data_IF_973757912016
#
_entry.id   IF_973757912016
#
_cell.length_a   1.000
_cell.length_b   1.000
_cell.length_c   1.000
_cell.angle_alpha   90.00
_cell.angle_beta   90.00
_cell.angle_gamma   90.00
#
_symmetry.space_group_name_H-M   'P 1'
#
loop_
_entity.id
_entity.type
_entity.pdbx_description
1 polymer ?
#
# COMPACT_ATOMS: atom_id res chain seq x y z
N UNK A 1 -12.37 -5.63 -10.94
CA UNK A 1 -11.49 -6.88 -9.94
C UNK A 1 -10.58 -6.13 -9.40
N UNK A 2 -10.41 -6.12 -7.90
CA UNK A 2 -9.59 -5.49 -7.18
C UNK A 2 -8.13 -6.73 -6.81
N UNK A 3 -7.11 -6.92 -7.42
CA UNK A 3 -6.49 -7.83 -7.45
C UNK A 3 -5.76 -7.83 -6.05
N UNK A 4 -5.50 -6.67 -5.27
CA UNK A 4 -5.15 -7.00 -3.81
C UNK A 4 -6.09 -7.03 -2.83
N UNK A 5 -7.51 -7.15 -3.07
CA UNK A 5 -8.45 -8.06 -2.78
C UNK A 5 -8.61 -8.96 -2.60
N UNK A 6 -8.15 -9.34 -4.00
CA UNK A 6 -8.34 -10.76 -4.19
C UNK A 6 -7.21 -11.34 -3.48
N UNK A 7 -6.13 -10.99 -4.12
CA UNK A 7 -4.62 -11.73 -3.04
C UNK A 7 -4.64 -11.85 -1.28
N UNK A 8 -5.39 -10.67 -0.84
CA UNK A 8 -5.62 -10.77 0.42
C UNK A 8 -6.84 -11.52 1.03
N UNK A 9 -7.86 -11.10 0.90
CA UNK A 9 -9.10 -11.76 0.91
C UNK A 9 -9.43 -12.58 0.00
N UNK A 10 -9.12 -13.55 -0.51
CA UNK A 10 -9.99 -14.15 -1.63
C UNK A 10 -9.25 -15.78 -0.91
N UNK A 11 -10.52 -16.88 -0.75
CA UNK A 11 -9.60 -18.20 -0.58
C UNK A 11 -8.86 -18.70 -1.86
N UNK A 12 -9.02 -18.40 -2.56
CA UNK A 12 -8.46 -19.75 -3.70
C UNK A 12 -7.12 -18.40 -4.10
N UNK A 13 -6.41 -17.43 -3.57
CA UNK A 13 -5.59 -16.52 -3.85
C UNK A 13 -4.26 -17.04 -3.21
N UNK A 14 -4.09 -18.25 -2.09
CA UNK A 14 -2.57 -18.63 -2.04
C UNK A 14 -2.39 -20.17 -2.66
N UNK A 15 -3.59 -20.43 -3.13
CA UNK A 15 -3.13 -21.86 -4.42
C UNK A 15 -2.86 -21.66 -5.96
N UNK A 16 -3.69 -20.31 -6.07
CA UNK A 16 -3.62 -19.17 -7.16
C UNK A 16 -2.32 -19.07 -7.79
N UNK A 17 -1.24 -18.36 -6.90
CA UNK A 17 -0.21 -17.58 -6.76
C UNK A 17 1.12 -18.47 -6.71
N UNK A 18 1.45 -19.26 -7.42
CA UNK A 18 2.82 -19.69 -7.46
C UNK A 18 4.10 -19.73 -6.41
N UNK A 19 4.54 -18.33 -5.95
CA UNK A 19 4.49 -17.81 -4.84
C UNK A 19 3.62 -16.42 -3.85
N UNK A 20 2.64 -16.85 -3.34
CA UNK A 20 1.52 -16.22 -2.93
C UNK A 20 2.51 -15.13 -1.72
N UNK A 21 3.34 -15.84 -1.16
CA UNK A 21 3.83 -14.24 -0.15
C UNK A 21 4.62 -13.33 -0.65
N UNK A 22 5.43 -13.76 -1.65
CA UNK A 22 5.82 -12.49 -2.58
C UNK A 22 5.11 -11.81 -3.86
N UNK A 23 3.77 -12.64 -3.52
CA UNK A 23 2.77 -11.33 -4.60
C UNK A 23 2.14 -10.54 -3.70
N UNK A 24 1.77 -11.29 -2.40
CA UNK A 24 1.36 -10.32 -1.47
C UNK A 24 2.00 -8.80 -1.13
N UNK A 25 3.63 -9.43 -0.70
CA UNK A 25 5.08 -8.31 -0.47
C UNK A 25 4.86 -7.22 -1.36
N UNK A 26 4.92 -7.87 -2.95
CA UNK A 26 5.11 -6.63 -3.73
C UNK A 26 3.49 -5.59 -3.90
N UNK A 27 2.83 -6.38 -3.72
CA UNK A 27 1.15 -5.84 -3.65
C UNK A 27 1.62 -4.84 -2.37
N UNK A 28 1.73 -5.03 -1.22
CA UNK A 28 1.81 -4.42 -0.38
C UNK A 28 2.71 -3.03 -0.37
N UNK A 29 3.53 -3.12 -1.04
CA UNK A 29 4.35 -2.15 -1.57
C UNK A 29 4.24 -1.56 -2.69
N UNK A 30 3.09 -1.77 -3.62
CA UNK A 30 2.72 -1.28 -4.88
C UNK A 30 1.45 -0.32 -3.88
N UNK A 31 0.71 -0.72 -3.01
CA UNK A 31 -0.06 0.04 -2.04
C UNK A 31 0.41 1.57 -1.43
N UNK A 32 1.57 1.06 -0.83
CA UNK A 32 2.06 2.19 -0.33
C UNK A 32 2.78 3.62 -1.42
N UNK A 33 3.89 2.85 -2.13
CA UNK A 33 4.14 3.66 -3.09
C UNK A 33 2.52 4.94 -3.91
N UNK A 34 1.55 4.05 -3.96
CA UNK A 34 0.18 4.85 -4.65
C UNK A 34 -0.12 6.26 -3.43
N UNK A 35 -0.33 5.19 -1.97
CA UNK A 35 -0.63 6.08 -0.88
C UNK A 35 0.18 7.46 -0.61
N UNK A 36 1.45 7.49 -1.01
CA UNK A 36 2.13 8.40 -1.10
C UNK A 36 2.44 9.35 -2.00
N UNK A 37 1.94 9.13 -3.23
CA UNK A 37 2.03 9.96 -4.59
C UNK A 37 0.68 10.52 -4.67
N UNK A 38 -0.46 10.30 -4.13
CA UNK A 38 -2.25 10.41 -3.89
C UNK A 38 -2.59 10.57 -2.94
N UNK A 39 -2.41 11.10 -1.91
CA UNK A 39 -2.46 11.58 -0.10
C UNK A 39 -4.00 11.55 -0.08
N UNK A 40 -4.78 12.14 -1.23
CA UNK A 40 -6.11 12.43 -1.22
C UNK A 40 -7.18 11.76 -1.62
N UNK A 41 -6.18 10.56 -2.17
CA UNK A 41 -7.02 9.47 -3.38
C UNK A 41 -8.01 8.46 -1.97
N UNK A 42 -9.00 8.79 -1.68
CA UNK A 42 -10.23 7.85 -0.72
C UNK A 42 -10.32 6.68 -0.95
N UNK A 43 -10.27 6.36 -2.35
CA UNK A 43 -10.75 4.68 -2.46
C UNK A 43 -9.32 3.82 -2.21
N UNK A 44 -8.38 4.69 -2.36
CA UNK A 44 -6.82 4.05 -1.93
C UNK A 44 -7.00 3.81 -0.40
N UNK A 45 -7.43 4.92 0.54
CA UNK A 45 -7.03 4.78 2.09
C UNK A 45 -8.76 3.84 2.44
N UNK A 46 -9.42 3.62 1.51
CA UNK A 46 -10.31 2.45 1.88
C UNK A 46 -10.70 0.97 1.72
N UNK A 47 -9.30 1.17 0.87
CA UNK A 47 -8.90 -0.16 0.72
C UNK A 47 -7.77 -0.67 1.27
N UNK A 48 -7.21 0.42 1.44
CA UNK A 48 -5.49 0.00 2.91
C UNK A 48 -6.53 -0.56 4.21
N UNK A 49 -7.61 0.38 5.00
CA UNK A 49 -8.23 0.36 5.51
C UNK A 49 -8.70 -1.37 5.96
N UNK A 50 -9.66 -1.45 4.35
CA UNK A 50 -10.33 -3.08 4.55
C UNK A 50 -9.52 -3.96 4.86
N UNK A 51 -8.24 -3.85 4.10
CA UNK A 51 -7.12 -4.86 4.05
C UNK A 51 -6.58 -4.99 5.13
N UNK A 52 -6.18 -4.05 6.07
CA UNK A 52 -5.85 -3.71 7.39
C UNK A 52 -6.88 -4.80 8.52
N UNK A 53 -8.21 -4.54 8.10
CA UNK A 53 -9.01 -5.03 9.51
C UNK A 53 -9.26 -6.32 8.55
N UNK A 54 -9.49 -6.34 7.96
CA UNK A 54 -9.94 -8.21 7.07
C UNK A 54 -8.64 -9.19 6.79
N UNK A 55 -7.69 -9.02 7.08
CA UNK A 55 -6.45 -9.62 5.97
C UNK A 55 -5.16 -9.62 7.31
N UNK A 56 -4.85 -10.85 8.14
CA UNK A 56 -4.18 -10.89 9.20
C UNK A 56 -2.47 -10.84 8.30
N UNK A 57 -2.11 -11.47 6.72
CA UNK A 57 -1.28 -11.24 6.41
C UNK A 57 -0.92 -9.66 5.84
N UNK A 58 -1.94 -8.80 5.89
CA UNK A 58 -1.59 -7.43 5.16
C UNK A 58 -0.60 -6.85 6.19
N UNK A 59 -1.20 -6.44 7.35
CA UNK A 59 -0.06 -5.88 8.40
C UNK A 59 1.01 -5.89 8.36
N UNK A 60 1.84 -6.88 8.07
CA UNK A 60 3.25 -7.09 8.59
C UNK A 60 4.07 -6.75 6.73
N UNK A 61 2.90 -7.03 5.21
CA UNK A 61 3.36 -6.83 4.33
C UNK A 61 3.37 -5.55 4.18
N UNK A 62 2.66 -4.00 5.02
CA UNK A 62 2.46 -3.16 4.59
C UNK A 62 3.74 -2.68 5.87
N UNK A 63 4.29 -2.94 7.04
CA UNK A 63 4.81 -2.52 7.78
C UNK A 63 6.43 -2.21 7.27
N UNK A 64 6.66 -3.56 6.61
CA UNK A 64 7.95 -4.02 6.30
C UNK A 64 8.82 -3.05 5.30
N UNK A 65 8.64 -1.90 5.29
CA UNK A 65 9.47 -0.64 4.89
C UNK A 65 8.82 0.60 6.02
N UNK A 66 8.10 0.40 6.92
CA UNK A 66 7.91 1.83 7.65
C UNK A 66 8.18 2.42 8.51
N UNK A 67 10.27 1.71 8.12
CA UNK A 67 11.36 2.86 9.12
C UNK A 67 12.14 3.96 8.51
N UNK A 68 11.78 3.75 6.73
CA UNK A 68 11.72 5.60 6.17
C UNK A 68 10.86 6.06 5.63
N UNK A 69 9.27 5.83 5.93
CA UNK A 69 8.43 6.83 5.47
C UNK A 69 7.32 7.09 6.65
N UNK A 70 7.69 7.63 7.64
CA UNK A 70 7.16 7.86 8.38
C UNK A 70 5.77 8.96 8.04
N UNK A 71 4.55 8.31 7.70
CA UNK A 71 3.12 9.00 7.62
C UNK A 71 3.01 10.14 8.18
N UNK A 72 4.04 11.02 8.24
CA UNK A 72 3.52 12.17 9.07
C UNK A 72 4.80 13.09 8.04
N UNK A 73 4.28 13.72 6.77
CA UNK A 73 5.41 14.75 6.57
C UNK A 73 4.30 14.95 4.66
N UNK A 74 3.79 16.30 5.09
CA UNK A 74 3.65 16.54 3.87
C UNK A 74 4.86 17.04 3.15
N UNK A 75 5.29 16.51 2.25
CA UNK A 75 6.03 16.96 1.47
C UNK A 75 6.25 18.24 1.12
N UNK A 76 6.11 19.30 1.57
CA UNK A 76 6.84 20.68 1.22
C UNK A 76 7.97 20.69 0.25
N UNK A 77 7.26 20.26 -1.13
CA UNK A 77 8.72 20.21 -2.27
C UNK A 77 8.75 22.33 -2.07
N UNK A 78 9.47 22.45 -1.17
CA UNK A 78 10.49 23.72 -1.33
C UNK A 78 10.81 23.58 -3.24
N UNK A 79 10.54 24.15 -4.06
CA UNK A 79 10.07 24.68 -5.41
C UNK A 79 10.76 26.17 -5.02
N UNK A 80 12.24 26.22 -5.06
CA UNK A 80 12.79 27.29 -5.58
C UNK A 80 12.13 28.30 -6.61
N UNK A 81 10.96 28.91 -6.12
CA UNK A 81 10.86 29.63 -6.57
C UNK A 81 11.71 30.83 -7.69
N UNK A 82 12.13 30.57 -8.61
CA UNK A 82 13.60 31.79 -9.11
C UNK A 82 13.02 33.19 -8.74
N UNK A 83 14.23 33.42 -7.79
CA UNK A 83 14.19 35.11 -7.27
C UNK A 83 14.64 35.70 -8.70
N UNK A 84 13.82 36.38 -8.99
CA UNK A 84 13.83 38.09 -9.77
C UNK A 84 15.14 38.87 -9.90
#
# INVERSE_FOLDING_TARGET
MNIARFKFLGPAARSFFYDWEQSIRNTAALLRTGAGMMPEDRAMHDLIAELSAASEPFAPCWRDHEVRLHWSGVKEYEHPAAAV
#
